data_IF_361348210582
#
_entry.id   IF_361348210582
#
_cell.length_a   1.000
_cell.length_b   1.000
_cell.length_c   1.000
_cell.angle_alpha   90.00
_cell.angle_beta   90.00
_cell.angle_gamma   90.00
#
_symmetry.space_group_name_H-M   'P 1'
#
loop_
_entity.id
_entity.type
_entity.pdbx_description
1 polymer ?
#
# COMPACT_ATOMS: atom_id res chain seq x y z
N UNK A 1 5.04 -6.26 -31.56
CA UNK A 1 6.27 -7.74 -31.02
C UNK A 1 5.56 -7.45 -29.64
N UNK A 2 4.50 -7.79 -29.13
CA UNK A 2 4.53 -7.90 -27.46
C UNK A 2 5.49 -9.01 -27.07
N UNK A 3 6.53 -8.53 -26.76
CA UNK A 3 7.37 -9.23 -25.86
C UNK A 3 6.44 -9.92 -24.85
N UNK A 4 6.51 -11.08 -24.32
CA UNK A 4 5.64 -11.85 -23.39
C UNK A 4 6.80 -11.29 -22.28
N UNK A 5 5.95 -10.90 -20.96
CA UNK A 5 6.54 -10.72 -19.47
C UNK A 5 7.21 -11.58 -18.90
N UNK A 6 8.17 -12.08 -19.35
CA UNK A 6 8.67 -13.62 -18.95
C UNK A 6 10.10 -13.12 -17.93
N UNK A 7 10.49 -13.24 -16.80
CA UNK A 7 11.87 -12.91 -16.12
C UNK A 7 12.85 -14.08 -16.70
N UNK A 8 14.05 -13.36 -16.46
CA UNK A 8 15.44 -13.92 -17.00
C UNK A 8 15.73 -14.61 -16.63
N UNK A 9 16.19 -15.67 -16.66
CA UNK A 9 16.65 -16.63 -16.06
C UNK A 9 17.84 -16.48 -15.09
N UNK A 10 18.34 -15.70 -14.63
CA UNK A 10 19.12 -14.84 -13.64
C UNK A 10 18.49 -14.46 -13.02
N UNK A 11 17.20 -14.18 -12.79
CA UNK A 11 16.67 -13.32 -12.05
C UNK A 11 16.48 -13.49 -10.43
N UNK A 12 16.45 -12.65 -9.87
CA UNK A 12 16.70 -12.93 -8.03
C UNK A 12 15.81 -12.32 -7.50
N UNK A 13 15.07 -12.56 -6.39
CA UNK A 13 14.60 -11.65 -5.80
C UNK A 13 14.81 -12.48 -4.16
N UNK A 14 14.58 -11.62 -3.24
CA UNK A 14 14.40 -11.46 -1.48
C UNK A 14 13.11 -10.53 -1.40
N UNK A 15 12.49 -11.38 -0.62
CA UNK A 15 11.25 -10.83 -0.32
C UNK A 15 11.09 -11.07 1.84
N UNK A 16 10.83 -10.13 2.03
CA UNK A 16 10.47 -9.93 3.38
C UNK A 16 9.30 -9.89 3.65
N UNK A 17 8.41 -10.43 4.39
CA UNK A 17 7.03 -10.05 5.18
C UNK A 17 6.80 -10.22 6.43
N UNK A 18 6.23 -9.44 7.14
CA UNK A 18 6.37 -9.44 8.53
C UNK A 18 4.82 -8.31 9.04
N UNK A 19 4.14 -9.54 9.67
CA UNK A 19 2.37 -8.88 9.84
C UNK A 19 1.95 -9.15 11.12
N UNK A 20 1.48 -8.94 11.95
CA UNK A 20 1.05 -9.45 13.29
C UNK A 20 -0.18 -8.28 13.74
N UNK A 21 -0.84 -8.99 14.68
CA UNK A 21 -2.23 -8.12 15.40
C UNK A 21 -2.23 -8.75 17.04
N UNK A 22 -2.16 -7.15 17.65
CA UNK A 22 -2.20 -7.68 19.12
C UNK A 22 -3.16 -6.65 19.52
N UNK A 23 -3.81 -6.92 21.00
CA UNK A 23 -4.76 -5.59 21.83
C UNK A 23 -3.37 -4.87 22.21
N UNK A 24 -3.61 -3.45 22.52
CA UNK A 24 -3.10 -2.63 23.13
C UNK A 24 -3.53 -2.18 24.19
N UNK A 25 -4.62 -1.91 23.95
CA UNK A 25 -5.21 -1.44 25.66
C UNK A 25 -6.81 -1.76 25.29
N UNK A 26 -7.58 -1.61 26.28
CA UNK A 26 -9.27 -2.29 26.49
C UNK A 26 -9.80 -1.38 25.10
N UNK A 27 -10.38 -1.92 23.96
CA UNK A 27 -10.82 -1.83 23.05
C UNK A 27 -9.90 -1.52 22.28
N UNK A 28 -9.21 -1.17 22.01
CA UNK A 28 -7.62 -1.07 20.87
C UNK A 28 -7.07 -2.31 20.57
N UNK A 29 -6.91 -2.30 19.04
CA UNK A 29 -5.90 -3.62 17.79
C UNK A 29 -5.11 -2.53 17.54
N UNK A 30 -4.20 -3.18 17.69
CA UNK A 30 -3.46 -2.16 16.32
C UNK A 30 -2.55 -4.07 15.34
N UNK A 31 -2.83 -3.69 14.32
CA UNK A 31 -2.08 -4.34 13.00
C UNK A 31 -1.24 -3.82 12.49
N UNK A 32 -0.04 -4.12 12.87
CA UNK A 32 1.44 -3.42 11.91
C UNK A 32 1.65 -4.42 11.05
N UNK A 33 2.52 -4.20 9.41
CA UNK A 33 2.78 -5.09 8.46
C UNK A 33 4.14 -4.10 8.10
N UNK A 34 4.89 -5.15 7.62
CA UNK A 34 6.26 -4.91 6.83
C UNK A 34 6.24 -5.31 5.19
N UNK A 35 6.25 -4.81 4.12
CA UNK A 35 7.01 -6.04 3.16
C UNK A 35 7.95 -5.39 2.61
N UNK A 36 9.03 -5.98 2.69
CA UNK A 36 10.28 -5.17 1.48
C UNK A 36 10.41 -6.34 0.48
N UNK A 37 11.20 -5.87 -0.65
CA UNK A 37 11.85 -6.83 -1.84
C UNK A 37 13.05 -5.86 -2.55
N UNK A 38 13.67 -6.69 -2.54
CA UNK A 38 14.93 -6.47 -3.47
C UNK A 38 14.94 -7.70 -4.53
N UNK A 39 14.75 -7.00 -5.99
CA UNK A 39 15.13 -7.83 -7.05
C UNK A 39 15.63 -7.01 -7.93
N UNK A 40 16.91 -8.25 -8.65
CA UNK A 40 17.48 -7.77 -9.99
C UNK A 40 17.76 -8.74 -11.01
N UNK A 41 17.88 -7.96 -11.92
CA UNK A 41 18.37 -8.75 -13.43
C UNK A 41 16.14 -9.64 -13.67
N UNK A 42 15.57 -9.05 -12.99
CA UNK A 42 14.23 -9.16 -13.54
C UNK A 42 13.24 -9.56 -14.73
N UNK A 43 13.39 -8.24 -15.25
CA UNK A 43 12.77 -8.28 -16.95
C UNK A 43 14.28 -8.17 -18.30
N UNK A 44 14.62 -7.51 -17.23
CA UNK A 44 16.34 -6.66 -18.56
C UNK A 44 17.07 -6.50 -16.99
N UNK A 45 18.56 -7.20 -17.93
CA UNK A 45 19.95 -6.80 -17.61
C UNK A 45 20.41 -6.18 -17.03
N UNK A 46 20.70 -5.90 -15.45
CA UNK A 46 20.72 -4.81 -14.39
C UNK A 46 19.98 -3.79 -13.93
N UNK A 47 18.65 -4.14 -14.39
CA UNK A 47 17.42 -3.92 -13.49
C UNK A 47 17.65 -4.31 -12.08
N UNK A 48 17.11 -3.13 -11.12
CA UNK A 48 17.30 -3.01 -9.94
C UNK A 48 15.88 -2.37 -9.17
N UNK A 49 14.87 -3.20 -8.57
CA UNK A 49 14.02 -2.78 -7.71
C UNK A 49 13.94 -3.25 -6.75
N UNK A 50 14.12 -2.23 -5.37
CA UNK A 50 13.68 -1.79 -4.46
C UNK A 50 12.83 -1.18 -3.76
N UNK A 51 12.08 -1.84 -2.63
CA UNK A 51 11.31 -0.99 -2.16
C UNK A 51 10.69 -1.53 -0.82
N UNK A 52 10.49 -0.81 0.50
CA UNK A 52 9.63 -1.19 1.38
C UNK A 52 8.68 -0.49 1.80
N UNK A 53 7.54 -1.33 2.27
CA UNK A 53 6.51 -0.87 2.51
C UNK A 53 6.02 -0.78 4.50
N UNK A 54 5.88 -0.25 5.32
CA UNK A 54 5.41 0.12 6.48
C UNK A 54 3.51 0.56 6.30
N UNK A 55 3.04 -0.75 7.42
CA UNK A 55 1.84 -0.17 7.42
C UNK A 55 1.00 -0.24 9.14
N UNK A 56 0.41 0.35 9.20
CA UNK A 56 -0.79 0.07 10.51
C UNK A 56 -1.57 0.25 10.75
N UNK A 57 -2.22 -0.45 10.68
CA UNK A 57 -3.86 -0.31 11.17
C UNK A 57 -3.96 -0.05 12.54
N UNK A 58 -4.98 0.60 13.05
CA UNK A 58 -5.24 0.55 14.36
C UNK A 58 -6.67 0.72 14.45
N UNK A 59 -7.66 0.13 15.60
CA UNK A 59 -9.00 -0.18 15.77
C UNK A 59 -9.23 0.39 17.34
N UNK A 60 -10.39 1.03 17.39
CA UNK A 60 -11.13 1.65 18.45
C UNK A 60 -12.33 1.43 18.53
N UNK A 61 -12.78 0.62 19.34
CA UNK A 61 -13.99 -0.09 19.64
C UNK A 61 -15.03 1.03 20.17
N UNK A 62 -15.91 1.26 20.12
CA UNK A 62 -16.98 2.92 20.62
C UNK A 62 -17.80 1.74 22.06
N UNK A 63 -18.30 0.84 20.71
CA UNK A 63 -19.64 0.03 21.30
C UNK A 63 -19.38 -1.15 20.43
N UNK A 64 -20.85 -2.10 20.48
CA UNK A 64 -21.29 -3.33 19.94
C UNK A 64 -20.81 -3.20 18.61
N UNK A 65 -21.41 -2.51 17.93
CA UNK A 65 -20.95 -1.94 16.62
C UNK A 65 -20.79 -1.61 15.86
N UNK A 66 -20.00 -0.56 16.41
CA UNK A 66 -19.14 0.33 15.84
C UNK A 66 -17.46 0.59 16.37
N UNK A 67 -16.75 0.86 15.48
CA UNK A 67 -15.02 1.11 15.45
C UNK A 67 -14.73 2.34 15.03
N UNK A 68 -13.64 3.45 15.87
CA UNK A 68 -13.11 3.89 14.96
C UNK A 68 -11.72 3.01 14.28
N UNK A 69 -11.68 2.94 12.56
CA UNK A 69 -10.51 2.36 12.24
C UNK A 69 -9.43 3.58 11.82
N UNK A 70 -7.93 3.38 11.84
CA UNK A 70 -6.96 4.81 11.43
C UNK A 70 -5.83 3.19 10.74
N UNK A 71 -5.25 4.23 9.15
CA UNK A 71 -4.62 3.11 8.58
C UNK A 71 -3.40 4.55 8.75
N UNK A 72 -2.29 3.66 8.74
CA UNK A 72 -0.89 5.09 8.01
C UNK A 72 -0.25 3.64 7.49
N UNK A 73 0.26 4.04 5.92
CA UNK A 73 1.09 3.57 4.74
C UNK A 73 1.98 4.50 4.75
N UNK A 74 3.58 3.63 4.93
CA UNK A 74 4.46 4.76 4.51
C UNK A 74 5.53 3.65 3.18
N UNK A 75 5.29 3.95 2.29
CA UNK A 75 6.14 3.08 1.21
C UNK A 75 7.92 4.18 0.80
N UNK A 76 8.67 3.50 0.78
CA UNK A 76 10.48 4.00 0.09
C UNK A 76 10.11 2.88 -1.10
N UNK A 77 10.75 3.52 -2.11
CA UNK A 77 11.27 2.96 -3.66
C UNK A 77 12.23 3.52 -4.60
N UNK A 78 13.08 2.73 -4.37
CA UNK A 78 14.09 3.13 -5.60
C UNK A 78 14.05 1.72 -6.64
N UNK A 79 13.82 2.66 -8.16
CA UNK A 79 13.06 1.59 -8.94
C UNK A 79 14.20 2.00 -10.08
N UNK A 80 14.88 0.98 -10.63
CA UNK A 80 15.77 1.19 -11.91
C UNK A 80 15.59 -0.35 -13.09
N UNK A 81 14.67 0.61 -13.42
CA UNK A 81 13.79 -0.63 -14.88
C UNK A 81 15.02 -0.82 -15.74
N UNK A 82 15.89 0.29 -15.87
CA UNK A 82 16.80 0.15 -17.44
C UNK A 82 15.77 0.47 -18.72
N UNK A 83 14.86 1.10 -18.47
CA UNK A 83 14.17 1.34 -19.94
C UNK A 83 13.31 0.16 -20.42
N UNK A 84 13.27 -0.75 -19.01
CA UNK A 84 11.99 -1.51 -19.51
C UNK A 84 10.43 -1.62 -19.58
N UNK A 85 9.87 -1.66 -20.69
CA UNK A 85 8.68 -0.96 -20.90
C UNK A 85 8.70 0.30 -20.76
N UNK A 86 9.48 1.44 -21.30
CA UNK A 86 9.31 2.87 -21.19
C UNK A 86 9.89 3.40 -19.97
N UNK A 87 10.05 2.64 -19.14
CA UNK A 87 9.97 3.34 -17.56
C UNK A 87 11.15 3.95 -16.88
N UNK A 88 10.94 4.79 -16.75
CA UNK A 88 11.80 5.78 -16.03
C UNK A 88 12.86 5.36 -14.53
N UNK A 89 13.94 5.53 -14.02
CA UNK A 89 14.75 5.32 -13.09
C UNK A 89 14.20 6.31 -11.76
N UNK A 90 13.15 5.94 -10.86
CA UNK A 90 12.88 6.86 -9.43
C UNK A 90 13.27 6.48 -8.35
N UNK A 91 13.40 6.85 -7.80
CA UNK A 91 13.68 7.20 -5.96
C UNK A 91 12.86 8.17 -5.58
N UNK A 92 11.53 7.60 -5.00
CA UNK A 92 11.09 8.56 -3.72
C UNK A 92 10.06 7.32 -2.92
N UNK A 93 9.71 8.17 -2.03
CA UNK A 93 8.18 7.70 -1.07
C UNK A 93 7.30 8.20 -1.47
N UNK A 94 5.94 7.09 -0.98
CA UNK A 94 4.54 7.47 -0.33
C UNK A 94 4.29 7.10 0.39
N UNK A 95 3.41 8.03 1.18
CA UNK A 95 2.43 7.54 2.17
C UNK A 95 1.01 8.28 2.43
N UNK A 96 0.17 7.31 2.78
CA UNK A 96 -1.61 7.43 2.97
C UNK A 96 -1.67 7.85 4.69
N UNK A 97 -2.64 8.30 4.74
CA UNK A 97 -3.43 8.17 5.59
C UNK A 97 -4.93 7.77 5.63
N UNK A 98 -5.53 7.02 6.74
CA UNK A 98 -7.17 6.70 6.39
C UNK A 98 -7.52 6.86 7.60
N UNK A 99 -8.89 7.54 7.96
CA UNK A 99 -9.65 7.27 8.87
C UNK A 99 -11.13 7.00 8.53
N UNK A 100 -11.34 5.79 9.37
CA UNK A 100 -12.49 5.17 8.98
C UNK A 100 -13.47 4.74 9.56
N UNK A 101 -14.73 5.65 10.09
CA UNK A 101 -15.61 5.04 10.85
C UNK A 101 -16.28 3.63 10.15
N UNK A 102 -16.40 3.07 11.06
CA UNK A 102 -16.68 1.46 10.63
C UNK A 102 -17.83 0.57 11.68
N UNK A 103 -18.92 0.00 10.52
CA UNK A 103 -19.84 -0.40 11.77
C UNK A 103 -19.91 -2.21 11.05
N UNK A 104 -19.51 -2.66 12.22
CA UNK A 104 -19.49 -4.25 12.47
C UNK A 104 -20.47 -5.03 13.00
N UNK A 105 -21.35 -6.21 13.35
CA UNK A 105 -22.20 -6.80 13.58
C UNK A 105 -21.17 -7.06 14.84
N UNK A 106 -20.16 -7.79 14.63
CA UNK A 106 -19.39 -7.98 15.61
C UNK A 106 -17.91 -7.30 15.93
N UNK A 107 -17.36 -7.09 17.06
CA UNK A 107 -15.62 -6.21 16.82
C UNK A 107 -14.84 -6.90 16.87
N UNK A 108 -14.47 -8.49 17.30
CA UNK A 108 -13.72 -9.02 17.22
C UNK A 108 -12.72 -8.79 17.06
N UNK A 109 -11.44 -9.09 16.08
CA UNK A 109 -10.34 -8.90 15.87
C UNK A 109 -10.24 -7.97 14.22
N UNK A 110 -9.08 -8.07 13.42
CA UNK A 110 -9.09 -6.92 12.54
C UNK A 110 -9.44 -7.74 11.11
N UNK A 111 -9.60 -9.11 11.41
CA UNK A 111 -10.23 -10.16 10.40
C UNK A 111 -11.34 -10.17 10.36
N UNK A 112 -11.95 -10.28 11.50
CA UNK A 112 -13.96 -10.08 11.69
C UNK A 112 -14.35 -9.08 10.89
N UNK A 113 -15.41 -9.70 9.96
CA UNK A 113 -16.40 -9.71 9.33
C UNK A 113 -17.84 -10.17 9.03
N UNK A 114 -18.71 -9.74 8.22
CA UNK A 114 -18.74 -7.87 7.90
C UNK A 114 -18.59 -6.43 8.31
N UNK A 115 -17.83 -6.23 7.43
CA UNK A 115 -17.43 -4.75 7.53
C UNK A 115 -18.15 -3.44 7.00
N UNK A 116 -19.08 -2.70 7.10
CA UNK A 116 -19.03 -1.64 6.61
C UNK A 116 -18.48 0.01 6.85
N UNK A 117 -17.69 0.80 5.91
CA UNK A 117 -16.62 1.61 6.76
C UNK A 117 -17.46 3.07 5.63
N UNK A 118 -17.26 3.75 5.91
CA UNK A 118 -17.09 5.26 5.55
C UNK A 118 -15.74 5.81 5.83
N UNK A 119 -15.47 6.49 4.86
CA UNK A 119 -13.52 6.63 5.03
C UNK A 119 -13.34 8.23 4.63
N UNK A 120 -12.36 8.61 5.25
CA UNK A 120 -11.49 9.86 4.11
C UNK A 120 -9.72 9.60 4.20
N UNK A 121 -9.38 9.38 3.41
CA UNK A 121 -7.93 9.61 3.29
C UNK A 121 -7.33 10.45 2.38
N UNK A 122 -5.91 10.98 2.88
CA UNK A 122 -4.74 11.86 2.31
C UNK A 122 -3.83 10.94 2.12
N UNK A 123 -3.08 11.25 0.99
CA UNK A 123 -2.11 10.78 0.55
C UNK A 123 -1.68 11.60 -0.66
N UNK A 124 0.21 11.08 -0.43
CA UNK A 124 0.93 12.31 -1.09
C UNK A 124 2.37 11.56 -1.24
N UNK A 125 3.17 11.59 -1.91
CA UNK A 125 4.59 11.15 -2.82
C UNK A 125 5.76 11.91 -3.19
N UNK A 126 6.49 11.82 -3.11
CA UNK A 126 7.91 12.58 -3.93
C UNK A 126 7.53 12.09 -5.45
N UNK A 127 7.56 13.83 -5.95
CA UNK A 127 7.24 14.08 -8.00
C UNK A 127 7.68 13.33 -8.67
N UNK A 128 9.39 12.27 -8.14
CA UNK A 128 9.98 11.58 -9.11
C UNK A 128 9.16 10.38 -9.54
N UNK A 129 7.98 9.67 -8.43
CA UNK A 129 7.62 8.90 -8.77
C UNK A 129 6.63 9.05 -9.67
N UNK A 130 6.03 10.17 -10.22
CA UNK A 130 5.19 10.79 -11.42
C UNK A 130 5.83 10.66 -12.66
N UNK A 131 7.31 10.28 -12.55
CA UNK A 131 7.62 10.52 -14.00
C UNK A 131 8.12 8.38 -14.60
N UNK A 132 7.59 7.68 -13.46
CA UNK A 132 7.99 6.39 -13.38
C UNK A 132 7.19 5.82 -14.84
N UNK A 133 6.38 5.81 -14.89
CA UNK A 133 5.61 5.64 -16.06
C UNK A 133 4.79 7.06 -16.84
N UNK A 134 4.53 7.13 -18.30
CA UNK A 134 4.05 7.79 -19.01
C UNK A 134 2.27 7.30 -19.17
N UNK A 135 2.36 5.83 -18.63
CA UNK A 135 0.65 5.18 -18.39
C UNK A 135 0.63 4.85 -17.32
N UNK A 136 1.47 5.42 -16.15
CA UNK A 136 0.92 4.74 -14.86
C UNK A 136 -0.08 5.92 -14.49
N UNK A 137 -0.85 5.74 -13.15
CA UNK A 137 -1.25 6.31 -12.19
C UNK A 137 -0.95 7.91 -12.02
N UNK A 138 0.10 7.54 -11.07
CA UNK A 138 1.31 9.07 -10.53
C UNK A 138 1.48 9.47 -12.29
N UNK A 139 1.34 10.90 -11.96
CA UNK A 139 1.58 11.85 -12.56
C UNK A 139 0.56 12.25 -13.73
N UNK A 140 -0.26 11.82 -13.31
CA UNK A 140 -1.79 12.02 -14.12
C UNK A 140 -2.01 13.38 -14.10
N UNK A 141 -3.09 14.21 -15.03
CA UNK A 141 -3.41 15.29 -14.74
C UNK A 141 -3.98 15.48 -13.47
N UNK A 142 -5.14 14.81 -13.25
CA UNK A 142 -5.60 14.77 -12.20
C UNK A 142 -5.21 14.13 -10.40
N UNK A 143 -3.55 13.75 -10.55
CA UNK A 143 -3.52 12.81 -9.81
C UNK A 143 -1.66 12.40 -9.99
N UNK A 144 -1.19 14.00 -9.13
CA UNK A 144 0.15 14.35 -9.67
C UNK A 144 0.39 14.66 -7.70
N UNK A 145 1.74 14.23 -7.60
CA UNK A 145 2.27 14.84 -6.29
C UNK A 145 1.92 15.89 -5.66
N UNK A 146 1.66 15.89 -4.59
CA UNK A 146 0.85 17.58 -4.12
C UNK A 146 -0.02 17.36 -2.63
N UNK A 147 -0.26 16.16 -2.57
CA UNK A 147 -1.42 15.72 -1.88
C UNK A 147 -2.88 15.80 -2.25
N UNK A 148 -3.25 14.46 -2.56
CA UNK A 148 -4.48 14.24 -2.63
C UNK A 148 -5.78 13.43 -1.49
N UNK A 149 -6.93 13.77 -1.72
CA UNK A 149 -7.90 13.76 -0.69
C UNK A 149 -8.64 12.35 -1.50
N UNK A 150 -9.04 11.58 -0.85
CA UNK A 150 -9.91 10.35 -1.25
C UNK A 150 -11.39 10.21 -0.42
N UNK A 151 -12.26 9.68 -0.72
CA UNK A 151 -13.59 9.55 0.25
C UNK A 151 -14.72 8.47 -0.38
N UNK A 152 -15.37 8.07 0.41
CA UNK A 152 -15.49 6.77 0.12
C UNK A 152 -16.73 6.04 1.12
N UNK A 153 -17.62 5.22 0.67
CA UNK A 153 -18.46 3.83 1.68
C UNK A 153 -18.03 2.79 0.64
N UNK A 154 -17.76 1.45 1.77
CA UNK A 154 -17.18 0.58 1.49
C UNK A 154 -17.86 -0.69 2.05
N UNK A 155 -17.84 -1.63 1.72
CA UNK A 155 -18.14 -3.03 2.72
C UNK A 155 -17.27 -3.85 2.29
N UNK A 156 -16.59 -4.82 2.80
CA UNK A 156 -15.79 -5.97 2.90
C UNK A 156 -16.62 -7.49 3.84
N UNK A 157 -16.52 -8.80 3.19
CA UNK A 157 -17.16 -9.81 3.45
C UNK A 157 -16.35 -11.20 3.46
N UNK A 158 -16.56 -12.10 4.07
CA UNK A 158 -15.90 -13.21 3.80
C UNK A 158 -16.26 -14.36 4.73
N UNK A 159 -16.96 -15.51 4.82
CA UNK A 159 -17.50 -16.29 5.64
C UNK A 159 -17.50 -17.53 5.90
#
# INVERSE_FOLDING_TARGET
MYKRQELLDDARAVRLALYGETPVAPGWRIGPSLLAEQSKDRYVKGDDYRWLTLNMRLANEINSNFEMAYELSWQTMDLDPKGYLQRNSVDGNFWKFTVAPTFKPDMGDLLTRPELRVFASLMNWSSDLDRYSTTGNFGKSDFSAGGVWQFGIQMETWF
#
